data_IF_869393854013
#
_entry.id   IF_869393854013
#
_cell.length_a   1.000
_cell.length_b   1.000
_cell.length_c   1.000
_cell.angle_alpha   90.00
_cell.angle_beta   90.00
_cell.angle_gamma   90.00
#
_symmetry.space_group_name_H-M   'P 1'
#
loop_
_entity.id
_entity.type
_entity.pdbx_description
1 polymer ?
#
# COMPACT_ATOMS: atom_id res chain seq x y z
N UNK A 1 0.45 6.23 -27.90
CA UNK A 1 1.09 5.19 -27.82
C UNK A 1 1.84 5.16 -26.72
N UNK A 2 3.03 4.43 -25.96
CA UNK A 2 3.59 4.67 -25.18
C UNK A 2 5.32 4.45 -26.08
N UNK A 3 5.17 3.46 -26.57
CA UNK A 3 6.45 3.68 -28.22
C UNK A 3 5.59 4.23 -28.97
N UNK A 4 6.02 4.59 -30.46
CA UNK A 4 6.60 5.83 -30.46
C UNK A 4 6.40 7.25 -29.69
N UNK A 5 5.15 7.53 -28.63
CA UNK A 5 4.79 8.36 -28.22
C UNK A 5 5.87 8.85 -26.85
N UNK A 6 5.67 8.58 -25.57
CA UNK A 6 5.58 8.97 -24.74
C UNK A 6 7.49 8.52 -24.18
N UNK A 7 7.86 7.54 -24.70
CA UNK A 7 8.94 6.22 -24.36
C UNK A 7 9.94 6.02 -25.49
N UNK A 8 10.75 5.84 -25.49
CA UNK A 8 12.17 5.49 -26.38
C UNK A 8 12.08 3.86 -26.16
N UNK A 9 13.80 3.44 -26.19
CA UNK A 9 13.76 2.64 -25.86
C UNK A 9 13.16 1.69 -24.47
N UNK A 10 13.39 0.40 -24.34
CA UNK A 10 12.71 0.16 -22.74
C UNK A 10 14.21 -0.61 -22.27
N UNK A 11 13.98 0.01 -20.66
CA UNK A 11 14.60 -0.14 -19.47
C UNK A 11 14.15 -1.62 -19.22
N UNK A 12 15.14 -2.84 -19.87
CA UNK A 12 15.37 -4.40 -19.47
C UNK A 12 15.43 -4.88 -18.48
N UNK A 13 16.31 -3.95 -17.72
CA UNK A 13 17.03 -4.44 -16.43
C UNK A 13 15.40 -4.15 -15.27
N UNK A 14 14.64 -2.85 -15.35
CA UNK A 14 13.68 -2.57 -14.91
C UNK A 14 12.48 -3.84 -15.08
N UNK A 15 12.56 -4.24 -16.64
CA UNK A 15 11.34 -5.32 -16.79
C UNK A 15 11.73 -6.51 -16.01
N UNK A 16 13.10 -7.17 -16.37
CA UNK A 16 13.45 -8.42 -15.39
C UNK A 16 13.36 -8.06 -13.76
N UNK A 17 13.63 -6.99 -13.27
CA UNK A 17 13.15 -6.99 -11.83
C UNK A 17 11.75 -7.23 -11.59
N UNK A 18 10.55 -6.86 -12.66
CA UNK A 18 9.30 -6.55 -12.93
C UNK A 18 9.19 -8.11 -12.61
N UNK A 19 9.56 -8.94 -13.54
CA UNK A 19 9.17 -10.06 -13.62
C UNK A 19 9.32 -11.04 -12.77
N UNK A 20 10.54 -10.70 -11.62
CA UNK A 20 10.66 -11.10 -10.37
C UNK A 20 10.27 -10.93 -9.12
N UNK A 21 9.47 -9.95 -9.33
CA UNK A 21 8.61 -8.93 -8.41
C UNK A 21 7.16 -9.66 -8.62
N UNK A 22 7.22 -10.08 -9.78
CA UNK A 22 5.46 -10.35 -9.91
C UNK A 22 5.56 -11.91 -9.90
N UNK A 23 6.25 -13.16 -10.07
CA UNK A 23 6.69 -14.08 -9.61
C UNK A 23 6.41 -14.34 -7.91
N UNK A 24 7.19 -13.68 -7.28
CA UNK A 24 7.02 -13.45 -5.87
C UNK A 24 5.79 -13.06 -5.20
N UNK A 25 5.03 -12.13 -5.86
CA UNK A 25 3.76 -11.75 -5.52
C UNK A 25 2.82 -12.76 -5.82
N UNK A 26 3.15 -13.57 -7.02
CA UNK A 26 2.49 -15.03 -7.13
C UNK A 26 2.28 -16.11 -6.07
N UNK A 27 3.20 -15.97 -5.29
CA UNK A 27 3.74 -16.97 -4.30
C UNK A 27 2.51 -16.73 -3.65
N UNK A 28 1.80 -17.96 -2.68
CA UNK A 28 0.97 -17.85 -1.58
C UNK A 28 1.13 -17.30 -0.24
N UNK A 29 2.59 -17.19 -0.04
CA UNK A 29 3.02 -16.29 1.25
C UNK A 29 2.95 -14.70 0.86
N UNK A 30 2.90 -14.56 -0.48
CA UNK A 30 2.60 -12.94 -0.28
C UNK A 30 1.26 -12.63 -0.10
N UNK A 31 -0.01 -13.36 -0.39
CA UNK A 31 -1.07 -13.26 0.09
C UNK A 31 -1.47 -13.30 1.74
N UNK A 32 -0.53 -14.27 2.24
CA UNK A 32 -0.41 -14.29 3.70
C UNK A 32 0.38 -12.93 4.43
N UNK A 33 1.65 -12.24 3.60
CA UNK A 33 1.39 -10.76 3.85
C UNK A 33 0.95 -10.00 3.30
N UNK A 34 0.55 -9.82 2.30
CA UNK A 34 -0.56 -9.01 2.02
C UNK A 34 -1.88 -8.98 3.33
N UNK A 35 -2.30 -9.94 3.44
CA UNK A 35 -3.31 -9.94 4.56
C UNK A 35 -2.99 -9.54 5.84
N UNK A 36 -1.62 -9.73 6.58
CA UNK A 36 -1.11 -9.29 7.79
C UNK A 36 -1.19 -8.01 7.57
N UNK A 37 -0.61 -7.34 6.24
CA UNK A 37 -0.40 -5.76 6.02
C UNK A 37 -1.91 -5.13 6.87
N UNK A 38 -3.00 -5.32 6.11
CA UNK A 38 -4.16 -4.88 6.40
C UNK A 38 -4.30 -5.64 8.09
N UNK A 39 -4.14 -6.48 8.21
CA UNK A 39 -4.85 -6.75 9.67
C UNK A 39 -3.77 -5.99 10.89
N UNK A 40 -2.67 -5.28 10.35
CA UNK A 40 -1.77 -4.23 11.16
C UNK A 40 -2.10 -3.18 10.98
N UNK A 41 -2.80 -3.04 9.88
CA UNK A 41 -3.03 -1.47 9.79
C UNK A 41 -4.18 -1.06 10.16
N UNK A 42 -5.81 -2.56 10.52
CA UNK A 42 -6.82 -2.21 11.60
C UNK A 42 -5.93 -1.96 13.13
N UNK A 43 -5.38 -2.93 13.30
CA UNK A 43 -4.20 -2.95 14.44
C UNK A 43 -4.16 -1.57 15.17
N UNK A 44 -3.12 -0.88 14.41
CA UNK A 44 -3.35 0.53 14.22
C UNK A 44 -4.30 1.38 14.97
N UNK A 45 -4.96 1.30 13.43
CA UNK A 45 -6.35 2.47 13.73
C UNK A 45 -7.15 1.65 15.34
N UNK A 46 -7.11 0.67 15.51
CA UNK A 46 -7.58 0.61 17.14
C UNK A 46 -6.76 1.43 18.04
N UNK A 47 -5.33 1.48 18.14
CA UNK A 47 -4.36 1.86 18.90
C UNK A 47 -4.39 3.56 18.99
N UNK A 48 -4.56 3.57 17.26
CA UNK A 48 -4.94 5.38 17.69
C UNK A 48 -5.99 6.06 17.71
N UNK A 49 -7.23 5.30 17.68
CA UNK A 49 -8.42 5.77 18.72
C UNK A 49 -7.92 5.57 20.22
N UNK A 50 -7.76 4.60 20.93
CA UNK A 50 -7.48 4.17 22.49
C UNK A 50 -6.60 5.41 23.14
N UNK A 51 -5.97 6.13 21.81
CA UNK A 51 -5.09 7.27 22.03
C UNK A 51 -5.60 8.63 22.08
N UNK A 52 -6.77 8.62 21.00
CA UNK A 52 -7.21 9.86 21.34
C UNK A 52 -7.03 10.67 19.86
N UNK A 53 -6.45 10.04 18.97
CA UNK A 53 -5.88 10.25 17.44
C UNK A 53 -6.81 10.03 17.32
N UNK A 54 -7.18 11.43 16.44
CA UNK A 54 -8.89 11.07 14.90
C UNK A 54 -7.72 11.07 13.39
N UNK A 55 -8.88 10.01 12.95
CA UNK A 55 -8.45 9.41 11.23
C UNK A 55 -10.33 10.19 11.06
N UNK A 56 -9.32 10.49 9.65
CA UNK A 56 -10.42 11.09 8.40
C UNK A 56 -11.75 10.06 8.01
N UNK A 57 -11.37 9.01 8.48
CA UNK A 57 -12.22 8.23 7.94
C UNK A 57 -12.78 6.93 9.28
N UNK A 58 -11.77 7.51 10.12
CA UNK A 58 -12.83 6.40 11.60
C UNK A 58 -11.91 5.33 11.41
N UNK A 59 -10.99 4.36 10.30
CA UNK A 59 -10.51 3.21 10.14
C UNK A 59 -10.20 3.16 8.61
N UNK A 60 -9.74 2.30 8.48
CA UNK A 60 -8.96 1.60 7.20
C UNK A 60 -9.62 0.41 6.24
N UNK A 61 -9.80 -0.14 5.16
CA UNK A 61 -9.67 -1.29 4.62
C UNK A 61 -8.56 -2.21 3.77
N UNK A 62 -7.45 -1.05 3.82
CA UNK A 62 -5.97 -0.80 3.19
C UNK A 62 -5.47 -0.81 4.15
N UNK A 63 -3.82 -0.55 3.61
CA UNK A 63 -2.48 -0.46 4.25
C UNK A 63 -1.92 1.17 4.97
N UNK A 64 -3.01 2.00 4.24
CA UNK A 64 -3.03 3.47 4.68
C UNK A 64 -4.03 3.62 5.62
N UNK A 65 -3.63 4.67 6.81
CA UNK A 65 -4.31 5.26 7.33
C UNK A 65 -4.08 6.80 7.42
N UNK A 66 -5.22 7.61 7.27
CA UNK A 66 -5.37 8.90 7.08
C UNK A 66 -5.34 9.68 8.65
N UNK A 67 -4.61 10.47 9.34
CA UNK A 67 -4.23 10.68 10.58
C UNK A 67 -4.49 12.02 10.26
N UNK A 68 -6.26 12.67 10.72
CA UNK A 68 -6.39 14.12 10.69
C UNK A 68 -5.72 14.96 11.54
N UNK A 69 -5.15 16.19 11.15
CA UNK A 69 -4.17 17.01 11.95
C UNK A 69 -4.56 18.64 11.91
N UNK A 70 -5.68 18.86 11.69
CA UNK A 70 -6.33 20.02 11.75
C UNK A 70 -6.97 20.42 13.00
N UNK A 71 -7.14 21.89 13.14
CA UNK A 71 -7.77 22.37 14.40
C UNK A 71 -9.33 22.10 14.28
N UNK A 72 -10.03 21.31 14.92
CA UNK A 72 -11.33 21.77 15.80
C UNK A 72 -12.09 22.84 14.54
N UNK A 73 -12.75 22.74 13.98
CA UNK A 73 -14.33 23.44 13.39
C UNK A 73 -15.22 22.51 13.66
#
# INVERSE_FOLDING_TARGET
AVFPGTQGGPLMNQIAGKAQAFFEASQPAFKEYAQTVIDNAKVMVHTFHSNGIQMSTNGTDSHIILIHTGDKT
#
